data_IF_987943518719
#
_entry.id   IF_987943518719
#
_cell.length_a   1.000
_cell.length_b   1.000
_cell.length_c   1.000
_cell.angle_alpha   90.00
_cell.angle_beta   90.00
_cell.angle_gamma   90.00
#
_symmetry.space_group_name_H-M   'P 1'
#
loop_
_entity.id
_entity.type
_entity.pdbx_description
1 polymer ?
#
# COMPACT_ATOMS: atom_id res chain seq x y z
N UNK A 1 -16.97 25.34 11.42
CA UNK A 1 -17.64 24.39 10.45
C UNK A 1 -16.61 23.99 9.37
N UNK A 2 -16.42 23.85 8.51
CA UNK A 2 -15.69 23.38 7.20
C UNK A 2 -16.24 24.31 6.09
N UNK A 3 -14.81 24.91 5.56
CA UNK A 3 -15.13 25.98 4.29
C UNK A 3 -16.26 25.13 2.79
N UNK A 4 -17.20 25.88 2.74
CA UNK A 4 -18.02 25.34 1.55
C UNK A 4 -17.22 25.65 0.50
N UNK A 5 -17.50 24.53 -0.87
CA UNK A 5 -16.15 25.02 -2.15
C UNK A 5 -16.44 25.79 -3.25
N UNK A 6 -15.60 26.28 -3.72
CA UNK A 6 -16.63 27.61 -4.44
C UNK A 6 -17.48 27.31 -5.55
N UNK A 7 -17.13 25.81 -6.10
CA UNK A 7 -18.01 25.06 -7.30
C UNK A 7 -17.77 23.64 -7.02
N UNK A 8 -18.56 22.94 -7.49
CA UNK A 8 -18.91 21.14 -7.34
C UNK A 8 -19.02 20.66 -8.56
N UNK A 9 -18.29 19.79 -8.86
CA UNK A 9 -18.36 19.06 -9.89
C UNK A 9 -18.76 17.34 -9.43
N UNK A 10 -19.62 17.02 -10.23
CA UNK A 10 -19.88 15.56 -9.71
C UNK A 10 -19.47 14.75 -10.58
N UNK A 11 -18.72 14.02 -10.29
CA UNK A 11 -17.53 12.68 -10.73
C UNK A 11 -18.17 11.46 -10.61
N UNK A 12 -19.51 11.26 -11.00
CA UNK A 12 -19.96 9.96 -10.41
C UNK A 12 -18.93 8.55 -11.09
N UNK A 13 -18.55 7.75 -10.32
CA UNK A 13 -18.13 6.39 -10.45
C UNK A 13 -18.57 5.72 -12.12
N UNK A 14 -18.25 5.40 -13.02
CA UNK A 14 -18.82 4.27 -14.32
C UNK A 14 -19.41 3.43 -13.80
N UNK A 15 -18.20 2.74 -12.94
CA UNK A 15 -18.66 1.57 -12.15
C UNK A 15 -18.88 1.60 -10.43
N UNK A 16 -19.77 0.76 -9.68
CA UNK A 16 -19.56 0.51 -8.64
C UNK A 16 -18.53 -0.14 -8.02
N UNK A 17 -17.64 -0.01 -7.14
CA UNK A 17 -16.12 -0.75 -6.60
C UNK A 17 -15.97 -2.14 -6.88
N UNK A 18 -17.18 -2.76 -6.37
CA UNK A 18 -17.69 -4.63 -6.63
C UNK A 18 -17.88 -4.80 -7.86
N UNK A 19 -18.38 -4.26 -8.80
CA UNK A 19 -18.70 -5.01 -9.84
C UNK A 19 -17.25 -4.53 -10.74
N UNK A 20 -17.12 -3.54 -10.51
CA UNK A 20 -15.41 -2.93 -11.19
C UNK A 20 -14.43 -4.55 -10.70
N UNK A 21 -14.19 -4.64 -9.59
CA UNK A 21 -13.55 -5.78 -9.46
C UNK A 21 -13.83 -7.19 -9.76
N UNK A 22 -15.26 -7.23 -9.58
CA UNK A 22 -15.68 -8.60 -10.32
C UNK A 22 -15.19 -8.71 -12.17
N UNK A 23 -15.33 -7.83 -12.56
CA UNK A 23 -14.98 -7.33 -14.07
C UNK A 23 -13.60 -7.72 -14.42
N UNK A 24 -12.84 -6.76 -13.46
CA UNK A 24 -11.51 -7.06 -13.66
C UNK A 24 -10.53 -8.36 -13.28
N UNK A 25 -11.33 -8.96 -12.42
CA UNK A 25 -10.76 -10.32 -12.42
C UNK A 25 -11.49 -11.51 -13.50
N UNK A 26 -12.59 -11.01 -13.65
CA UNK A 26 -13.16 -12.37 -14.84
C UNK A 26 -12.41 -12.11 -16.49
N UNK A 27 -12.15 -10.60 -16.81
CA UNK A 27 -11.12 -10.08 -17.70
C UNK A 27 -9.64 -10.72 -17.51
N UNK A 28 -9.17 -10.09 -16.18
CA UNK A 28 -7.91 -10.94 -16.27
C UNK A 28 -7.69 -12.68 -16.36
N UNK A 29 -8.74 -13.67 -15.66
CA UNK A 29 -8.59 -14.94 -15.92
C UNK A 29 -8.84 -15.18 -17.09
N UNK A 30 -9.87 -14.34 -17.87
CA UNK A 30 -9.97 -14.64 -19.15
C UNK A 30 -9.00 -14.59 -20.21
N UNK A 31 -7.93 -13.16 -20.13
CA UNK A 31 -7.01 -13.17 -20.54
C UNK A 31 -5.79 -14.03 -20.31
N UNK A 32 -5.61 -14.53 -19.60
CA UNK A 32 -4.66 -15.88 -18.56
C UNK A 32 -4.85 -17.05 -19.19
N UNK A 33 -6.03 -17.33 -19.52
CA UNK A 33 -6.64 -18.61 -20.15
C UNK A 33 -6.49 -18.68 -21.50
N UNK A 34 -7.56 -17.64 -22.45
CA UNK A 34 -7.40 -17.30 -23.78
C UNK A 34 -6.26 -17.58 -24.51
N UNK A 35 -4.89 -16.65 -23.53
CA UNK A 35 -3.78 -16.62 -24.36
C UNK A 35 -3.45 -15.61 -25.90
N UNK A 36 -4.84 -14.43 -25.79
CA UNK A 36 -4.83 -13.98 -27.02
C UNK A 36 -3.55 -12.20 -26.69
N UNK A 37 -3.77 -11.78 -27.48
CA UNK A 37 -2.71 -10.78 -27.01
C UNK A 37 -3.67 -9.05 -27.47
N UNK A 38 -5.10 -9.15 -27.86
CA UNK A 38 -5.49 -7.99 -28.51
C UNK A 38 -5.96 -7.52 -26.90
N UNK A 39 -6.92 -7.77 -26.00
CA UNK A 39 -7.43 -7.58 -24.32
C UNK A 39 -6.37 -6.95 -24.28
N UNK A 40 -5.12 -8.37 -23.67
CA UNK A 40 -3.94 -8.11 -23.04
C UNK A 40 -3.82 -6.73 -22.99
N UNK A 41 -3.32 -6.61 -24.51
CA UNK A 41 -2.38 -5.31 -25.26
C UNK A 41 -3.25 -3.86 -24.48
N UNK A 42 -4.29 -3.79 -24.63
CA UNK A 42 -5.33 -3.18 -24.61
C UNK A 42 -5.23 -2.56 -22.90
N UNK A 43 -5.86 -3.37 -22.26
CA UNK A 43 -5.52 -3.18 -20.58
C UNK A 43 -4.31 -3.12 -20.21
N UNK A 44 -2.86 -3.48 -20.72
CA UNK A 44 -1.91 -3.18 -20.41
C UNK A 44 -1.56 -1.79 -21.05
N UNK A 45 -2.38 -0.62 -22.41
CA UNK A 45 -1.59 0.46 -22.13
C UNK A 45 -3.13 1.19 -20.87
N UNK A 46 -4.29 0.66 -21.09
CA UNK A 46 -5.05 1.70 -20.38
C UNK A 46 -4.62 1.51 -18.51
N UNK A 47 -4.16 0.43 -18.23
CA UNK A 47 -3.17 0.66 -17.02
C UNK A 47 -2.29 1.29 -17.24
N UNK A 48 -1.07 1.78 -18.15
CA UNK A 48 -0.40 2.77 -18.12
C UNK A 48 -0.73 4.19 -18.76
N UNK A 49 -2.14 4.31 -19.05
CA UNK A 49 -2.65 5.85 -18.97
C UNK A 49 -2.82 5.96 -17.66
N UNK A 50 -3.54 5.10 -16.97
CA UNK A 50 -3.43 5.58 -15.38
C UNK A 50 -3.03 5.82 -14.67
N UNK A 51 -1.50 5.03 -14.30
CA UNK A 51 -0.60 5.03 -13.96
C UNK A 51 -0.10 6.63 -14.54
N UNK A 52 0.16 6.94 -15.63
CA UNK A 52 0.70 8.15 -15.81
C UNK A 52 -0.05 9.30 -15.36
N UNK A 53 -1.73 9.04 -15.53
CA UNK A 53 -2.57 9.93 -14.78
C UNK A 53 -2.51 10.76 -13.46
N UNK A 54 -1.96 9.53 -12.43
CA UNK A 54 -1.69 9.68 -11.22
C UNK A 54 -0.45 10.16 -10.64
N UNK A 55 0.51 9.53 -11.76
CA UNK A 55 2.19 10.09 -11.37
C UNK A 55 2.38 11.34 -12.20
N UNK A 56 1.83 12.04 -13.05
CA UNK A 56 2.21 13.31 -13.60
C UNK A 56 0.69 14.03 -13.31
N UNK A 57 -0.61 13.97 -12.68
CA UNK A 57 -1.49 14.85 -12.32
C UNK A 57 -1.77 14.69 -11.00
N UNK A 58 -2.23 13.67 -10.44
CA UNK A 58 -2.73 13.43 -9.17
C UNK A 58 -2.01 13.72 -8.28
N UNK A 59 -0.24 13.11 -8.24
CA UNK A 59 0.75 12.74 -7.37
C UNK A 59 0.93 14.87 -7.32
N UNK A 60 1.50 15.52 -8.08
CA UNK A 60 1.42 16.64 -8.09
C UNK A 60 0.80 17.57 -7.58
N UNK A 61 -0.34 17.27 -7.37
CA UNK A 61 -1.72 18.25 -7.15
C UNK A 61 -1.85 17.76 -5.40
N UNK A 62 -1.49 16.71 -4.93
CA UNK A 62 -1.97 16.12 -3.58
C UNK A 62 -1.36 17.15 -2.58
N UNK A 63 0.40 17.75 -3.26
CA UNK A 63 0.64 19.10 -1.64
C UNK A 63 -0.71 20.06 -1.52
N UNK A 64 -1.69 20.84 -2.84
CA UNK A 64 -2.15 21.29 -2.68
C UNK A 64 -3.53 21.18 -1.78
N UNK A 65 -4.00 19.78 -2.28
CA UNK A 65 -5.22 19.13 -1.47
C UNK A 65 -4.91 18.82 -0.25
N UNK A 66 -3.65 18.17 0.15
CA UNK A 66 -3.41 18.52 1.59
C UNK A 66 -2.90 19.58 2.61
N UNK A 67 -2.53 20.81 1.57
CA UNK A 67 -2.69 22.38 2.33
C UNK A 67 -3.93 22.73 2.54
N UNK A 68 -4.74 21.96 1.47
CA UNK A 68 -6.15 22.65 1.91
C UNK A 68 -6.99 21.93 2.75
N UNK A 69 -6.96 20.80 3.20
CA UNK A 69 -7.50 20.10 4.33
C UNK A 69 -6.56 20.70 5.57
N UNK A 70 -5.51 20.88 5.71
CA UNK A 70 -4.80 21.30 6.80
C UNK A 70 -5.42 23.07 6.85
N UNK A 71 -5.62 23.63 6.01
CA UNK A 71 -5.82 24.62 6.35
C UNK A 71 -7.68 24.81 6.76
N UNK A 72 -8.26 23.56 5.87
CA UNK A 72 -10.11 23.59 6.51
C UNK A 72 -10.19 23.37 7.98
N UNK A 73 -9.39 22.42 8.44
CA UNK A 73 -9.08 22.06 9.69
C UNK A 73 -8.75 23.40 10.39
N UNK A 74 -7.77 24.00 10.07
CA UNK A 74 -7.23 24.84 11.06
C UNK A 74 -8.24 25.98 11.26
N UNK A 75 -8.90 26.41 10.50
CA UNK A 75 -10.32 27.59 10.47
C UNK A 75 -11.49 26.72 11.11
N UNK A 76 -11.36 25.57 11.00
CA UNK A 76 -12.67 24.83 12.23
C UNK A 76 -11.98 24.82 13.62
N UNK A 77 -10.82 25.30 13.90
CA UNK A 77 -10.37 25.16 15.31
C UNK A 77 -9.94 23.60 16.00
N UNK A 78 -10.11 22.56 14.86
CA UNK A 78 -9.63 21.27 15.42
C UNK A 78 -8.77 20.42 15.55
N UNK A 79 -7.71 21.41 14.77
CA UNK A 79 -5.69 21.51 14.18
C UNK A 79 -5.19 20.78 15.13
N UNK A 80 -5.70 21.22 16.74
CA UNK A 80 -4.96 20.41 17.41
C UNK A 80 -4.82 18.68 18.20
N UNK A 81 -6.33 19.10 17.76
CA UNK A 81 -7.06 17.63 18.69
C UNK A 81 -6.58 16.89 17.36
N UNK A 82 -6.94 16.79 15.92
CA UNK A 82 -6.47 15.96 14.95
C UNK A 82 -4.97 15.57 14.65
N UNK A 83 -4.58 16.70 15.23
CA UNK A 83 -3.10 16.81 14.32
C UNK A 83 -2.24 15.86 15.92
N UNK A 84 -2.41 15.79 16.97
CA UNK A 84 -2.56 15.06 18.27
C UNK A 84 -2.77 13.64 18.03
N UNK A 85 -3.85 12.96 17.46
CA UNK A 85 -4.14 12.20 17.28
C UNK A 85 -3.30 11.55 16.34
N UNK A 86 -2.98 11.99 14.75
CA UNK A 86 -2.26 11.58 13.71
C UNK A 86 -0.79 11.38 14.64
N UNK A 87 -0.06 12.15 14.91
CA UNK A 87 1.29 11.72 16.14
C UNK A 87 1.00 10.66 16.79
N UNK A 88 -0.09 10.13 17.42
CA UNK A 88 -0.32 9.02 17.83
C UNK A 88 -0.49 7.34 16.98
N UNK A 89 -1.21 7.86 16.19
CA UNK A 89 -1.57 6.87 15.12
C UNK A 89 -0.51 6.59 14.20
N UNK A 90 0.27 7.40 13.85
CA UNK A 90 1.76 7.26 13.16
C UNK A 90 2.78 6.84 14.02
N UNK A 91 2.83 7.00 15.74
CA UNK A 91 3.79 6.22 16.24
C UNK A 91 3.55 4.71 15.85
N UNK A 92 2.33 4.57 16.49
CA UNK A 92 1.51 2.84 16.17
C UNK A 92 1.56 2.21 14.99
N UNK A 93 1.62 3.26 14.11
CA UNK A 93 1.62 2.57 12.52
C UNK A 93 3.45 2.37 12.76
N UNK A 94 4.00 2.64 12.87
CA UNK A 94 5.78 2.71 12.86
C UNK A 94 5.88 1.26 13.44
N UNK A 95 5.64 1.30 14.86
CA UNK A 95 5.78 -0.16 15.84
C UNK A 95 5.28 -1.46 15.03
N UNK A 96 4.00 -1.08 14.31
CA UNK A 96 3.30 -2.11 13.80
C UNK A 96 4.16 -2.81 12.58
N UNK A 97 4.74 -1.22 11.39
CA UNK A 97 5.70 -1.89 10.55
C UNK A 97 6.61 -2.54 11.20
N UNK A 98 7.57 -2.23 12.13
CA UNK A 98 8.99 -2.72 13.07
C UNK A 98 8.55 -4.30 13.45
N UNK A 99 7.32 -4.55 14.62
CA UNK A 99 6.38 -5.67 14.48
C UNK A 99 6.52 -6.75 13.44
N UNK A 100 5.59 -5.98 12.16
CA UNK A 100 5.48 -7.63 11.38
C UNK A 100 6.88 -7.46 10.68
N UNK A 101 7.96 -6.70 10.08
CA UNK A 101 8.81 -7.08 10.00
C UNK A 101 9.75 -7.88 10.77
N UNK A 102 9.92 -7.97 11.68
CA UNK A 102 10.70 -8.77 12.76
C UNK A 102 10.31 -10.25 12.89
N UNK A 103 8.47 -10.11 12.61
CA UNK A 103 7.97 -11.56 12.26
C UNK A 103 8.39 -12.03 11.19
N UNK A 104 8.31 -11.49 10.47
CA UNK A 104 8.52 -11.86 8.86
C UNK A 104 9.83 -12.39 8.84
N UNK A 105 11.06 -11.87 9.41
CA UNK A 105 12.38 -12.22 9.53
C UNK A 105 12.58 -13.71 10.07
N UNK A 106 12.17 -13.15 11.47
CA UNK A 106 11.73 -14.70 12.49
C UNK A 106 11.40 -15.48 11.86
N UNK A 107 10.33 -15.84 11.11
CA UNK A 107 10.07 -16.47 10.20
C UNK A 107 10.92 -17.33 8.91
N UNK A 108 10.89 -16.33 8.53
CA UNK A 108 11.84 -16.64 6.96
C UNK A 108 12.76 -16.86 7.35
N UNK A 109 13.83 -17.03 8.54
CA UNK A 109 15.22 -16.97 8.94
C UNK A 109 14.99 -18.32 9.64
N UNK A 110 13.76 -19.00 10.03
CA UNK A 110 13.76 -20.19 10.48
C UNK A 110 13.27 -21.60 9.53
N UNK A 111 12.52 -20.35 8.61
CA UNK A 111 12.27 -21.62 7.11
C UNK A 111 13.65 -21.79 6.46
N UNK A 112 14.56 -20.77 6.47
CA UNK A 112 15.49 -20.79 5.34
C UNK A 112 16.92 -20.93 6.46
N UNK A 113 16.61 -21.59 7.64
CA UNK A 113 18.12 -21.71 8.46
C UNK A 113 18.94 -20.80 8.54
N UNK A 114 18.04 -19.51 8.58
CA UNK A 114 19.18 -18.46 8.82
C UNK A 114 19.19 -17.53 9.65
N UNK A 115 20.36 -16.70 10.43
CA UNK A 115 19.90 -15.56 11.48
C UNK A 115 19.03 -14.68 10.65
N UNK A 116 17.94 -14.14 11.82
CA UNK A 116 16.70 -13.47 11.58
C UNK A 116 17.30 -12.03 11.34
N UNK A 117 18.25 -11.88 12.33
CA UNK A 117 18.90 -10.06 12.42
C UNK A 117 19.65 -9.92 11.69
N UNK A 118 20.68 -10.94 10.86
CA UNK A 118 21.10 -10.77 10.13
C UNK A 118 20.77 -10.46 8.97
N UNK A 119 19.69 -11.43 8.50
CA UNK A 119 18.98 -11.43 7.59
C UNK A 119 18.30 -10.03 7.05
N UNK A 120 17.72 -9.56 8.00
CA UNK A 120 17.04 -8.00 8.29
C UNK A 120 18.38 -7.00 8.46
N UNK A 121 19.19 -7.68 8.73
CA UNK A 121 19.86 -5.92 8.99
C UNK A 121 20.79 -6.00 7.31
N UNK A 122 20.99 -6.85 6.86
CA UNK A 122 21.59 -6.80 5.19
C UNK A 122 20.22 -6.29 4.25
N UNK A 123 19.18 -5.74 4.90
CA UNK A 123 18.01 -5.52 4.13
C UNK A 123 18.04 -3.99 4.42
N UNK A 124 18.21 -3.45 5.23
CA UNK A 124 18.44 -1.99 5.58
C UNK A 124 18.96 -0.92 4.43
N UNK A 125 19.87 -0.86 3.22
CA UNK A 125 19.92 -0.33 2.55
C UNK A 125 18.87 0.10 1.57
N UNK A 126 17.85 -1.38 1.44
CA UNK A 126 16.31 -1.10 0.88
C UNK A 126 15.46 -0.51 1.14
N UNK A 127 15.24 -0.50 2.73
CA UNK A 127 14.59 0.21 3.31
C UNK A 127 14.69 1.43 3.85
N UNK A 128 16.00 2.69 3.44
CA UNK A 128 15.73 3.54 3.18
C UNK A 128 15.87 4.01 1.95
N UNK A 129 16.77 3.05 0.92
CA UNK A 129 16.41 3.44 -0.98
C UNK A 129 14.47 3.92 -0.89
N UNK A 130 13.83 2.73 -0.28
CA UNK A 130 12.28 2.61 -0.35
C UNK A 130 12.10 3.81 0.92
N UNK A 131 11.87 4.16 1.17
CA UNK A 131 11.96 5.45 2.56
C UNK A 131 12.26 6.66 1.78
N UNK A 132 13.09 6.98 1.26
CA UNK A 132 13.48 7.79 0.19
C UNK A 132 12.43 8.30 -0.96
N UNK A 133 12.34 6.75 -1.46
CA UNK A 133 12.00 6.92 -3.22
C UNK A 133 10.11 7.21 -2.88
N UNK A 134 9.72 6.49 -2.25
CA UNK A 134 8.51 6.44 -1.81
C UNK A 134 7.92 5.24 -2.42
N UNK A 135 8.62 4.47 -3.50
CA UNK A 135 7.97 3.88 -4.67
C UNK A 135 8.87 1.89 -4.58
N UNK A 136 8.16 1.00 -4.58
CA UNK A 136 8.85 -0.11 -4.44
C UNK A 136 9.45 -0.78 -5.78
N UNK A 137 8.76 0.64 -6.89
CA UNK A 137 9.26 -0.30 -8.20
C UNK A 137 10.79 0.28 -8.27
N UNK A 138 10.63 1.95 -7.42
CA UNK A 138 11.53 2.70 -7.93
C UNK A 138 13.19 1.37 -6.85
N UNK A 139 12.71 1.17 -6.06
CA UNK A 139 13.77 0.70 -5.19
C UNK A 139 14.05 -0.97 -5.22
N UNK A 140 13.15 -1.42 -6.51
CA UNK A 140 13.61 -2.83 -7.19
C UNK A 140 14.83 -3.39 -7.24
N UNK A 141 15.95 -2.59 -7.97
CA UNK A 141 17.25 -2.79 -8.00
C UNK A 141 18.00 -2.93 -6.95
N UNK A 142 18.11 -2.00 -5.43
CA UNK A 142 18.59 -2.09 -4.24
C UNK A 142 17.96 -3.88 -3.28
N UNK A 143 16.74 -3.80 -3.59
CA UNK A 143 16.25 -4.84 -2.73
C UNK A 143 16.49 -6.22 -3.29
N UNK A 144 17.24 -6.41 -4.55
CA UNK A 144 17.46 -7.04 -5.56
C UNK A 144 18.73 -7.96 -4.99
N UNK A 145 19.75 -6.60 -4.89
CA UNK A 145 21.12 -6.85 -4.32
C UNK A 145 21.19 -7.21 -3.26
N UNK A 146 20.00 -6.45 -1.95
CA UNK A 146 20.28 -7.35 -0.73
C UNK A 146 19.79 -8.49 -0.21
N UNK A 147 18.98 -8.64 -1.10
CA UNK A 147 18.22 -10.38 -1.45
C UNK A 147 18.75 -11.30 -1.89
N UNK A 148 19.97 -11.23 -2.94
CA UNK A 148 21.14 -11.88 -2.99
C UNK A 148 21.86 -11.89 -2.39
N UNK A 149 22.52 -10.84 -1.37
CA UNK A 149 23.37 -10.40 -0.35
C UNK A 149 22.61 -11.32 1.20
N UNK A 150 21.88 -11.84 1.08
CA UNK A 150 20.93 -12.88 2.30
C UNK A 150 21.43 -14.22 1.96
N UNK A 151 21.98 -14.53 0.38
CA UNK A 151 22.49 -15.93 0.09
C UNK A 151 21.30 -16.47 -0.68
N UNK A 152 20.37 -15.99 -1.16
CA UNK A 152 19.19 -16.47 -1.41
C UNK A 152 19.75 -16.58 -2.96
N UNK A 153 19.17 -17.81 -3.83
CA UNK A 153 19.70 -18.16 -5.15
C UNK A 153 18.87 -17.13 -6.55
N UNK A 154 19.67 -16.23 -6.99
CA UNK A 154 19.37 -15.82 -7.86
C UNK A 154 18.18 -15.69 -8.79
N UNK A 155 18.19 -16.87 -9.27
CA UNK A 155 16.91 -16.98 -10.18
C UNK A 155 15.54 -17.02 -9.17
N UNK A 156 16.16 -17.06 -7.99
CA UNK A 156 14.37 -17.01 -6.65
C UNK A 156 14.31 -15.65 -6.50
N UNK A 157 15.76 -14.62 -6.09
CA UNK A 157 15.29 -13.23 -6.12
C UNK A 157 15.17 -12.66 -7.16
N UNK A 158 15.41 -12.90 -8.55
CA UNK A 158 14.84 -12.24 -9.98
C UNK A 158 13.25 -12.43 -10.22
N UNK A 159 13.29 -13.48 -9.49
CA UNK A 159 11.63 -13.61 -9.59
C UNK A 159 10.75 -13.42 -8.85
N UNK A 160 10.80 -13.10 -7.35
CA UNK A 160 10.06 -13.25 -6.20
C UNK A 160 9.91 -11.37 -5.79
N UNK A 161 11.14 -10.84 -5.78
CA UNK A 161 11.36 -9.25 -5.73
C UNK A 161 10.97 -8.34 -6.86
N UNK A 162 10.70 -8.44 -8.37
CA UNK A 162 9.48 -7.89 -8.80
C UNK A 162 8.32 -7.96 -8.76
N UNK A 163 8.16 -9.11 -8.72
CA UNK A 163 6.78 -9.86 -8.53
C UNK A 163 6.12 -8.57 -7.00
N UNK A 164 6.48 -9.34 -5.70
CA UNK A 164 6.31 -8.91 -4.54
C UNK A 164 6.52 -7.18 -4.55
N UNK A 165 7.31 -6.67 -5.33
CA UNK A 165 7.19 -5.34 -5.10
C UNK A 165 5.88 -4.54 -5.83
N UNK A 166 4.82 -5.35 -6.59
CA UNK A 166 3.59 -4.95 -7.12
C UNK A 166 2.57 -5.74 -6.05
N UNK A 167 2.96 -6.73 -5.55
CA UNK A 167 1.51 -7.79 -4.76
C UNK A 167 1.22 -8.16 -3.37
N UNK A 168 2.79 -7.33 -2.96
CA UNK A 168 2.90 -7.19 -1.36
C UNK A 168 3.32 -5.93 -1.01
N UNK A 169 2.04 -5.97 -0.98
CA UNK A 169 1.59 -4.18 0.17
C UNK A 169 1.29 -4.60 1.57
N UNK A 170 2.76 -5.30 2.75
CA UNK A 170 1.74 -5.27 4.11
C UNK A 170 1.79 -4.19 4.13
N UNK A 171 2.46 -3.08 4.43
CA UNK A 171 2.96 -1.79 5.61
C UNK A 171 1.86 -1.03 4.89
N UNK A 172 1.38 -1.30 3.47
CA UNK A 172 0.32 -0.02 3.02
C UNK A 172 -0.55 -0.45 3.56
N UNK A 173 -1.28 -2.17 3.56
CA UNK A 173 -1.98 -2.33 4.30
C UNK A 173 -2.56 -2.32 5.90
N UNK A 174 -1.52 -1.89 6.23
CA UNK A 174 -1.54 -2.12 7.96
C UNK A 174 -1.81 -0.78 8.37
N UNK A 175 -1.25 0.67 7.29
CA UNK A 175 -1.63 1.70 7.45
C UNK A 175 -2.95 2.34 7.17
N UNK A 176 -3.45 1.59 6.13
CA UNK A 176 -4.57 2.05 5.87
C UNK A 176 -6.06 1.45 6.64
N UNK A 177 -5.51 0.27 6.82
CA UNK A 177 -6.22 -0.31 8.16
C UNK A 177 -6.62 0.26 9.77
N UNK A 178 -5.31 0.48 10.20
CA UNK A 178 -4.59 1.26 11.53
C UNK A 178 -5.56 2.94 11.60
N UNK A 179 -5.09 3.30 9.92
CA UNK A 179 -5.77 4.81 9.59
C UNK A 179 -7.34 5.00 9.36
N UNK A 180 -7.61 3.73 8.91
CA UNK A 180 -9.37 3.83 9.09
C UNK A 180 -9.66 3.28 10.35
N UNK A 181 -9.29 2.77 11.40
CA UNK A 181 -9.95 2.73 12.60
C UNK A 181 -10.06 3.62 13.14
N UNK A 182 -8.53 4.55 12.94
CA UNK A 182 -8.22 5.35 13.82
C UNK A 182 -9.22 6.82 12.98
N UNK A 183 -9.75 7.28 12.35
CA UNK A 183 -10.61 7.96 11.66
C UNK A 183 -12.36 7.62 12.46
N UNK A 184 -12.19 6.17 12.12
CA UNK A 184 -13.69 5.52 12.40
C UNK A 184 -13.75 6.03 14.57
N UNK A 185 -12.81 5.66 14.73
CA UNK A 185 -12.83 6.22 16.44
C UNK A 185 -13.13 7.63 16.47
N UNK A 186 -12.57 8.48 16.19
CA UNK A 186 -12.56 9.84 16.00
C UNK A 186 -13.96 10.30 15.52
N UNK A 187 -14.14 10.16 14.61
CA UNK A 187 -15.58 10.33 14.69
C UNK A 187 -17.23 9.28 15.11
N UNK A 188 -16.76 8.35 16.23
CA UNK A 188 -17.58 7.74 17.07
C UNK A 188 -18.48 6.19 16.04
N UNK A 189 -17.74 5.66 15.44
CA UNK A 189 -17.95 5.09 13.96
C UNK A 189 -17.28 3.88 14.87
N UNK A 190 -18.20 2.65 14.66
CA UNK A 190 -18.37 1.38 15.20
C UNK A 190 -16.77 0.44 14.68
N UNK A 191 -15.61 0.06 15.08
CA UNK A 191 -14.47 -0.86 14.69
C UNK A 191 -14.71 -2.13 14.81
N UNK A 192 -16.19 -2.65 15.23
CA UNK A 192 -16.37 -3.97 15.27
C UNK A 192 -15.61 -4.88 14.40
N UNK A 193 -15.15 -6.37 14.60
CA UNK A 193 -14.24 -7.12 13.74
C UNK A 193 -15.49 -7.30 12.50
N UNK A 194 -16.18 -7.09 12.93
CA UNK A 194 -17.76 -7.90 11.83
C UNK A 194 -17.36 -6.50 10.95
N UNK A 195 -17.14 -5.26 10.89
CA UNK A 195 -17.14 -4.45 9.94
C UNK A 195 -15.55 -4.38 9.86
N UNK A 196 -14.29 -4.66 10.06
CA UNK A 196 -12.84 -4.21 9.89
C UNK A 196 -12.71 -5.87 8.60
N UNK A 197 -13.07 -7.00 9.47
CA UNK A 197 -12.75 -8.06 8.71
C UNK A 197 -13.06 -8.31 7.53
N UNK A 198 -14.28 -8.20 6.94
CA UNK A 198 -14.55 -8.55 5.31
C UNK A 198 -13.67 -6.80 4.70
N UNK A 199 -13.67 -5.87 5.49
CA UNK A 199 -12.93 -4.60 4.41
C UNK A 199 -11.29 -5.27 4.69
N UNK A 200 -10.67 -5.94 5.61
CA UNK A 200 -9.24 -6.24 5.53
C UNK A 200 -9.51 -7.42 4.18
N UNK A 201 -10.02 -7.89 4.43
CA UNK A 201 -10.36 -9.03 3.06
C UNK A 201 -10.33 -8.66 1.72
N UNK A 202 -10.99 -7.70 1.41
CA UNK A 202 -11.21 -6.83 0.10
C UNK A 202 -9.94 -5.94 -0.11
N UNK A 203 -9.48 -5.38 0.81
CA UNK A 203 -8.25 -4.62 0.97
C UNK A 203 -7.09 -5.05 0.45
N UNK A 204 -6.91 -6.65 0.57
CA UNK A 204 -5.95 -7.27 0.15
C UNK A 204 -5.89 -7.77 -0.85
N UNK A 205 -7.09 -7.76 -1.76
CA UNK A 205 -7.41 -8.45 -2.75
C UNK A 205 -7.02 -6.80 -4.02
N UNK A 206 -7.60 -5.93 -3.46
CA UNK A 206 -7.68 -4.65 -3.91
C UNK A 206 -5.95 -4.15 -4.17
N UNK A 207 -4.95 -4.71 -3.48
CA UNK A 207 -3.78 -3.74 -3.20
C UNK A 207 -3.10 -4.90 -4.43
N UNK A 208 -3.88 -6.46 -4.76
CA UNK A 208 -2.80 -7.07 -5.64
C UNK A 208 -3.01 -5.74 -7.14
N UNK A 209 -3.75 -4.63 -7.02
CA UNK A 209 -3.56 -4.26 -8.21
C UNK A 209 -3.33 -2.77 -7.99
N UNK A 210 -3.27 -2.53 -6.73
CA UNK A 210 -2.11 -1.09 -6.53
C UNK A 210 -1.51 -0.86 -7.09
N UNK A 211 -1.15 0.47 -7.93
CA UNK A 211 0.25 0.86 -8.28
C UNK A 211 1.23 1.15 -7.17
N UNK A 212 2.50 0.53 -7.45
CA UNK A 212 3.59 0.78 -7.04
C UNK A 212 4.49 2.24 -7.02
N UNK A 213 3.70 3.59 -7.23
CA UNK A 213 4.00 4.47 -7.07
C UNK A 213 3.23 5.34 -5.52
N UNK A 214 3.96 6.48 -5.42
CA UNK A 214 3.88 7.11 -4.35
C UNK A 214 2.05 7.61 -4.12
N UNK A 215 1.76 7.41 -2.65
CA UNK A 215 -0.26 7.62 -2.72
C UNK A 215 -1.11 6.30 -3.46
N UNK A 216 -0.41 5.34 -4.71
CA UNK A 216 -1.21 4.16 -5.27
C UNK A 216 -1.84 3.65 -4.19
N UNK A 217 -1.12 2.99 -3.46
CA UNK A 217 -2.72 2.07 -2.14
C UNK A 217 -3.40 2.94 -1.86
N UNK A 218 -3.38 4.31 -1.55
CA UNK A 218 -4.29 4.93 -0.89
C UNK A 218 -5.72 5.22 -2.17
N UNK A 219 -4.89 6.19 -3.08
CA UNK A 219 -6.18 5.75 -4.14
C UNK A 219 -6.67 4.86 -4.50
N UNK A 220 -6.41 3.54 -4.50
CA UNK A 220 -6.80 2.27 -4.58
C UNK A 220 -8.01 2.05 -3.52
N UNK A 221 -7.73 2.32 -2.33
CA UNK A 221 -8.38 2.32 -1.43
C UNK A 221 -9.91 2.77 -1.33
N UNK A 222 -9.80 4.32 -1.88
CA UNK A 222 -10.71 5.43 -1.64
C UNK A 222 -12.13 4.45 -1.66
N UNK A 223 -12.45 3.90 -3.34
CA UNK A 223 -13.81 3.44 -3.10
C UNK A 223 -14.50 2.68 -1.76
N UNK A 224 -13.07 1.52 -1.39
CA UNK A 224 -13.71 0.79 -0.16
C UNK A 224 -13.95 1.47 0.58
N UNK A 225 -12.81 2.65 1.17
CA UNK A 225 -13.48 3.42 2.42
C UNK A 225 -14.78 3.63 2.01
N UNK A 226 -15.32 4.70 1.19
CA UNK A 226 -16.30 4.97 1.12
C UNK A 226 -17.35 4.15 0.82
N UNK A 227 -17.14 2.79 -0.33
CA UNK A 227 -18.47 1.51 -0.23
C UNK A 227 -18.67 0.76 0.64
N UNK A 228 -17.23 0.76 1.76
CA UNK A 228 -17.69 -0.54 2.75
C UNK A 228 -17.08 0.14 3.92
N UNK A 229 -16.74 0.87 4.85
CA UNK A 229 -16.35 2.19 5.43
C UNK A 229 -17.08 2.93 5.71
N UNK A 230 -18.35 3.40 5.11
CA UNK A 230 -19.08 4.66 4.86
C UNK A 230 -18.37 6.11 5.01
N UNK A 231 -17.44 6.38 4.54
CA UNK A 231 -16.27 7.35 4.56
C UNK A 231 -17.01 8.36 3.75
N UNK A 232 -17.49 9.75 4.14
CA UNK A 232 -17.47 10.99 3.42
C UNK A 232 -16.38 11.31 2.99
N UNK A 233 -16.86 12.43 2.00
CA UNK A 233 -15.53 13.13 1.39
C UNK A 233 -14.46 13.72 2.04
N UNK A 234 -14.61 14.49 2.99
CA UNK A 234 -13.59 14.71 4.15
C UNK A 234 -13.14 13.67 4.92
N UNK A 235 -13.62 12.61 5.76
CA UNK A 235 -13.08 11.58 5.86
C UNK A 235 -11.81 11.12 4.73
N UNK A 236 -12.48 10.48 3.43
CA UNK A 236 -11.67 10.22 2.25
C UNK A 236 -10.17 10.86 1.96
N UNK A 237 -10.84 12.38 1.85
CA UNK A 237 -9.34 13.29 2.23
C UNK A 237 -8.23 13.34 3.14
N UNK A 238 -9.08 13.24 4.78
CA UNK A 238 -8.77 13.18 5.28
C UNK A 238 -7.38 11.84 5.88
N UNK A 239 -8.02 10.72 5.07
CA UNK A 239 -7.57 9.35 4.47
C UNK A 239 -6.16 9.63 4.19
N UNK A 240 -6.52 10.60 2.85
CA UNK A 240 -5.45 10.85 1.56
C UNK A 240 -4.32 11.66 2.48
N UNK A 241 -4.33 12.78 3.11
CA UNK A 241 -3.46 13.56 3.91
C UNK A 241 -2.65 12.48 4.87
N UNK A 242 -3.36 11.39 5.60
CA UNK A 242 -2.81 10.92 6.68
C UNK A 242 -1.89 10.08 5.88
N UNK A 243 -2.05 8.93 5.40
CA UNK A 243 -1.61 7.95 4.43
C UNK A 243 -0.34 8.16 4.07
N UNK A 244 -0.54 9.47 2.59
CA UNK A 244 0.66 10.25 2.40
C UNK A 244 1.78 10.72 2.72
N UNK A 245 1.39 10.92 4.39
CA UNK A 245 2.32 11.43 5.46
C UNK A 245 3.67 10.38 5.69
N UNK A 246 3.28 9.29 5.72
CA UNK A 246 3.64 7.78 6.15
C UNK A 246 3.87 7.06 5.00
N UNK A 247 3.66 7.22 3.84
CA UNK A 247 3.68 6.27 2.33
C UNK A 247 4.77 5.56 2.63
N UNK A 248 5.89 6.50 3.10
CA UNK A 248 7.27 6.19 2.55
C UNK A 248 7.95 4.89 3.63
N UNK A 249 7.24 4.94 5.25
CA UNK A 249 7.74 3.87 5.92
C UNK A 249 6.42 2.64 5.30
N UNK A 250 5.56 2.91 4.83
CA UNK A 250 4.68 2.20 4.32
C UNK A 250 5.52 0.91 3.05
N UNK A 251 5.76 1.95 2.26
CA UNK A 251 6.42 1.07 0.96
C UNK A 251 7.90 0.34 1.68
N UNK A 252 8.46 1.39 2.34
CA UNK A 252 10.03 0.45 2.89
C UNK A 252 9.52 -0.72 3.79
N UNK A 253 8.61 -0.76 4.20
CA UNK A 253 8.20 -2.22 5.02
C UNK A 253 7.85 -2.99 4.18
N UNK A 254 7.11 -3.02 2.82
CA UNK A 254 6.57 -3.59 1.91
C UNK A 254 7.84 -4.19 1.11
N UNK A 255 8.85 -3.50 0.90
CA UNK A 255 10.12 -4.05 0.14
C UNK A 255 10.79 -4.60 1.23
N UNK A 256 11.25 -4.38 2.29
CA UNK A 256 11.68 -5.01 3.10
C UNK A 256 11.18 -6.59 3.21
N UNK A 257 10.17 -6.82 3.71
CA UNK A 257 8.98 -7.70 3.70
C UNK A 257 9.37 -8.57 2.65
N UNK A 258 9.18 -8.21 0.98
CA UNK A 258 9.72 -9.30 0.38
C UNK A 258 11.18 -10.05 0.34
N UNK A 259 11.96 -9.39 0.71
CA UNK A 259 13.64 -10.03 1.56
C UNK A 259 12.93 -11.54 1.97
N UNK A 260 11.93 -11.19 3.42
CA UNK A 260 11.79 -12.50 3.54
C UNK A 260 10.58 -13.27 3.22
N UNK A 261 9.67 -13.34 2.29
CA UNK A 261 9.39 -14.15 1.39
C UNK A 261 9.98 -14.62 0.23
N UNK A 262 11.10 -14.07 -0.21
CA UNK A 262 12.25 -14.45 -1.09
C UNK A 262 13.02 -15.77 0.12
N UNK A 263 12.95 -15.15 1.55
CA UNK A 263 13.79 -16.32 2.03
C UNK A 263 12.60 -18.07 1.82
N UNK A 264 11.44 -17.66 2.36
CA UNK A 264 10.62 -18.78 2.32
C UNK A 264 10.63 -20.22 1.31
N UNK A 265 10.04 -18.60 0.19
CA UNK A 265 10.01 -19.33 -1.64
C UNK A 265 11.66 -20.43 -1.76
N UNK A 266 12.62 -19.48 -1.33
CA UNK A 266 14.11 -20.19 -1.53
C UNK A 266 14.38 -21.39 -1.42
N UNK A 267 14.07 -22.22 0.31
CA UNK A 267 13.67 -22.98 0.88
C UNK A 267 12.74 -24.34 0.35
N UNK A 268 11.76 -23.29 0.30
CA UNK A 268 10.76 -24.59 -0.98
C UNK A 268 11.06 -24.90 -2.09
N UNK A 269 11.83 -24.04 -2.69
CA UNK A 269 12.21 -24.54 -3.86
C UNK A 269 13.58 -25.46 -4.08
N UNK A 270 14.19 -26.39 -2.86
CA UNK A 270 15.30 -26.76 -2.23
C UNK A 270 16.64 -25.99 -1.87
N UNK A 271 16.39 -24.86 -2.42
CA UNK A 271 18.00 -24.19 -2.16
C UNK A 271 18.16 -23.72 -0.45
N UNK A 272 19.11 -24.06 -0.50
CA UNK A 272 19.97 -23.38 0.90
C UNK A 272 20.64 -21.96 1.03
N UNK A 273 21.16 -21.48 1.68
CA UNK A 273 21.24 -19.88 1.72
C UNK A 273 23.22 -20.00 1.67
N UNK A 274 23.53 -19.37 1.19
CA UNK A 274 25.10 -19.04 0.11
C UNK A 274 25.40 -18.94 1.53
#
# INVERSE_FOLDING_TARGET
>A
ALLAPYFEIEMPPIFGVMTALLIAFTLGLGIAVIKGDTIKNVMKEFQAIIEKLISNIIIPLLPFHILGIFANITYAGQVATILSVFARVFIMVILLHITVLIIQYIVGGIVAEGNPFKLLKNMVPAYFTALGTQSSAATIPVTLEQTKKNGIHDSIADFVIPLCATIHLSGSTITLVSCSMAIMMLNGMSTSLSIMFPFILMLGITMVAAPGVPGGAVIAALGLLEAMLGFPPAMLSLMIALYVAQDSFGTATNVTGDGAIALVVNRISGYRLK
#
